data_IF_548358511256
#
_entry.id   IF_548358511256
#
_cell.length_a   1.000
_cell.length_b   1.000
_cell.length_c   1.000
_cell.angle_alpha   90.00
_cell.angle_beta   90.00
_cell.angle_gamma   90.00
#
_symmetry.space_group_name_H-M   'P 1'
#
loop_
_entity.id
_entity.type
_entity.pdbx_description
1 polymer ?
#
# COMPACT_ATOMS: atom_id res chain seq x y z
N UNK A 1 -27.62 51.40 40.82
CA UNK A 1 -27.72 52.13 39.41
C UNK A 1 -26.70 52.15 38.42
N UNK A 2 -26.36 50.89 37.91
CA UNK A 2 -24.94 50.50 37.45
C UNK A 2 -24.63 49.78 36.38
N UNK A 3 -25.94 50.33 35.30
CA UNK A 3 -25.94 49.68 33.66
C UNK A 3 -24.84 50.53 33.39
N UNK A 4 -24.46 51.53 32.91
CA UNK A 4 -23.85 52.47 32.08
C UNK A 4 -22.67 52.29 32.48
N UNK A 5 -21.74 51.83 33.59
CA UNK A 5 -20.42 50.96 33.56
C UNK A 5 -20.17 50.09 32.96
N UNK A 6 -21.36 48.85 33.25
CA UNK A 6 -21.40 47.18 32.60
C UNK A 6 -21.77 47.16 30.83
N UNK A 7 -23.00 48.12 30.08
CA UNK A 7 -22.53 48.42 28.81
C UNK A 7 -21.08 49.18 28.20
N UNK A 8 -20.45 49.88 28.94
CA UNK A 8 -19.47 50.48 28.25
C UNK A 8 -18.00 49.18 27.99
N UNK A 9 -18.38 48.68 29.33
CA UNK A 9 -17.17 47.41 29.63
C UNK A 9 -17.70 46.56 28.72
N UNK A 10 -18.64 46.03 28.57
CA UNK A 10 -19.35 45.09 27.57
C UNK A 10 -19.21 45.71 25.57
N UNK A 11 -19.13 46.67 25.60
CA UNK A 11 -18.78 47.46 24.25
C UNK A 11 -17.54 47.48 23.99
N UNK A 12 -16.35 48.05 24.78
CA UNK A 12 -15.11 47.94 25.34
C UNK A 12 -14.56 46.02 24.65
N UNK A 13 -15.01 44.86 25.88
CA UNK A 13 -14.90 44.00 25.32
C UNK A 13 -14.80 43.55 23.54
N UNK A 14 -16.04 43.69 23.24
CA UNK A 14 -16.40 43.44 21.84
C UNK A 14 -15.34 44.32 20.66
N UNK A 15 -14.88 45.30 21.19
CA UNK A 15 -13.48 45.96 20.18
C UNK A 15 -12.84 45.17 20.12
N UNK A 16 -12.20 44.95 21.99
CA UNK A 16 -11.18 43.96 21.60
C UNK A 16 -11.19 42.14 20.65
N UNK A 17 -12.30 42.10 20.12
CA UNK A 17 -12.12 40.67 19.74
C UNK A 17 -12.51 40.76 18.67
N UNK A 18 -13.09 42.12 17.80
CA UNK A 18 -13.10 43.14 16.01
C UNK A 18 -11.52 42.95 15.79
N UNK A 19 -10.77 43.44 16.48
CA UNK A 19 -9.16 43.80 16.84
C UNK A 19 -8.55 42.96 15.44
N UNK A 20 -8.44 43.20 14.33
CA UNK A 20 -7.42 42.19 13.54
C UNK A 20 -6.08 42.08 13.96
N UNK A 21 -5.51 41.02 13.84
CA UNK A 21 -4.03 40.45 14.53
C UNK A 21 -3.24 41.93 13.96
N UNK A 22 -2.54 42.53 14.80
CA UNK A 22 -1.64 43.60 14.24
C UNK A 22 -0.39 43.06 13.85
N UNK A 23 0.38 42.87 12.68
CA UNK A 23 1.11 42.15 11.73
C UNK A 23 2.45 42.92 12.45
N UNK A 24 2.94 43.64 13.22
CA UNK A 24 3.84 44.20 13.63
C UNK A 24 4.37 43.95 14.88
N UNK A 25 3.36 43.36 15.65
CA UNK A 25 3.37 43.36 17.16
C UNK A 25 4.99 41.74 17.47
N UNK A 26 5.86 42.56 17.75
CA UNK A 26 6.59 41.82 17.81
C UNK A 26 6.76 40.24 19.03
N UNK A 27 7.20 38.96 18.64
CA UNK A 27 6.30 37.99 19.32
C UNK A 27 7.42 38.02 21.14
N UNK A 28 6.85 37.84 21.70
CA UNK A 28 6.63 37.80 23.41
C UNK A 28 8.11 37.04 23.18
N UNK A 29 8.37 37.72 24.34
CA UNK A 29 9.96 36.76 25.02
C UNK A 29 9.58 35.00 25.29
N UNK A 30 9.97 34.33 24.75
CA UNK A 30 9.26 33.01 25.15
C UNK A 30 10.44 32.52 26.55
N UNK A 31 10.05 32.66 27.76
CA UNK A 31 10.18 32.24 28.68
C UNK A 31 10.32 30.67 28.85
N UNK A 32 11.72 29.91 29.23
CA UNK A 32 11.71 28.49 29.04
C UNK A 32 11.42 28.06 30.95
N UNK A 33 10.09 27.75 30.51
CA UNK A 33 9.24 27.38 31.34
C UNK A 33 9.78 25.76 31.71
N UNK A 34 9.15 25.72 32.83
CA UNK A 34 9.06 23.73 33.78
C UNK A 34 8.21 22.97 32.43
N UNK A 35 7.68 23.07 31.46
CA UNK A 35 6.75 22.41 30.35
C UNK A 35 8.19 21.26 29.86
N UNK A 36 9.36 22.25 29.29
CA UNK A 36 10.85 21.37 28.55
C UNK A 36 11.01 20.56 30.03
N UNK A 37 11.17 20.66 30.94
CA UNK A 37 11.89 19.34 31.84
C UNK A 37 10.21 18.44 32.08
N UNK A 38 9.15 19.21 32.33
CA UNK A 38 8.02 17.96 32.15
C UNK A 38 8.13 16.93 30.89
N UNK A 39 8.14 17.62 29.60
CA UNK A 39 8.37 17.07 28.42
C UNK A 39 9.47 16.20 28.42
N UNK A 40 10.58 16.14 29.09
CA UNK A 40 11.70 15.57 29.05
C UNK A 40 11.52 14.33 29.72
N UNK A 41 10.60 14.66 31.25
CA UNK A 41 9.91 13.90 32.36
C UNK A 41 8.94 12.30 31.53
N UNK A 42 8.30 13.12 30.76
CA UNK A 42 7.07 12.29 30.23
C UNK A 42 7.77 11.51 28.80
N UNK A 43 9.12 11.61 28.34
CA UNK A 43 9.67 11.36 26.97
C UNK A 43 10.40 9.91 27.94
N UNK A 44 11.00 10.21 28.90
CA UNK A 44 12.20 9.25 29.89
C UNK A 44 11.13 8.07 30.21
N UNK A 45 9.74 8.25 31.06
CA UNK A 45 8.82 7.56 31.80
C UNK A 45 7.99 6.61 30.09
N UNK A 46 7.78 6.90 29.25
CA UNK A 46 7.26 6.52 27.82
C UNK A 46 8.18 5.47 27.23
N UNK A 47 9.74 6.03 27.44
CA UNK A 47 10.92 5.52 27.25
C UNK A 47 10.81 3.96 27.29
N UNK A 48 11.03 4.21 29.02
CA UNK A 48 11.18 3.54 29.75
C UNK A 48 10.06 2.21 30.46
N UNK A 49 9.02 2.47 30.16
CA UNK A 49 7.87 1.85 30.01
C UNK A 49 8.05 0.76 28.63
N UNK A 50 8.57 1.59 27.33
CA UNK A 50 8.35 0.67 25.93
C UNK A 50 9.73 -0.34 26.11
N UNK A 51 10.48 0.06 27.20
CA UNK A 51 12.01 -1.04 26.74
C UNK A 51 11.52 -1.98 28.01
N UNK A 52 10.58 -1.61 28.93
CA UNK A 52 10.46 -2.73 30.06
C UNK A 52 9.15 -3.51 29.24
N UNK A 53 8.71 -3.10 28.58
CA UNK A 53 7.50 -4.11 27.58
C UNK A 53 8.54 -5.24 26.62
N UNK A 54 9.46 -4.53 25.96
CA UNK A 54 10.54 -5.13 25.20
C UNK A 54 10.91 -6.22 25.91
N UNK A 55 11.90 -6.08 27.11
CA UNK A 55 12.50 -7.21 27.70
C UNK A 55 11.59 -7.79 28.06
N UNK A 56 10.49 -7.71 28.40
CA UNK A 56 9.24 -8.65 29.06
C UNK A 56 8.68 -9.53 27.96
N UNK A 57 8.60 -9.43 26.72
CA UNK A 57 8.74 -10.12 25.34
C UNK A 57 9.77 -10.75 25.28
N UNK A 58 11.04 -10.57 25.62
CA UNK A 58 12.44 -11.12 24.79
C UNK A 58 12.43 -12.19 26.11
N UNK A 59 11.94 -12.07 27.43
CA UNK A 59 12.16 -13.22 28.23
C UNK A 59 11.00 -14.13 28.52
N UNK A 60 9.66 -13.85 27.64
CA UNK A 60 8.67 -14.46 27.50
C UNK A 60 9.17 -15.98 27.05
N UNK A 61 8.95 -17.27 27.26
CA UNK A 61 9.21 -18.78 27.05
C UNK A 61 8.30 -18.55 25.70
N UNK A 62 8.79 -19.23 24.67
CA UNK A 62 7.95 -19.46 23.15
C UNK A 62 7.57 -21.12 23.85
N UNK A 63 5.78 -21.08 23.67
CA UNK A 63 5.74 -22.67 23.65
C UNK A 63 6.49 -23.26 22.34
N UNK A 64 7.11 -24.66 22.68
CA UNK A 64 7.83 -25.24 22.20
C UNK A 64 6.85 -26.34 21.30
N UNK A 65 6.60 -25.93 19.92
CA UNK A 65 6.19 -26.52 18.90
C UNK A 65 5.65 -28.29 19.37
N UNK A 66 4.39 -28.93 19.03
CA UNK A 66 4.39 -30.25 19.44
C UNK A 66 5.41 -31.01 18.51
N UNK A 67 5.82 -32.12 19.06
CA UNK A 67 6.84 -33.27 17.56
C UNK A 67 5.54 -33.54 16.84
N UNK A 68 5.97 -33.02 15.49
CA UNK A 68 5.23 -33.38 14.25
C UNK A 68 5.60 -35.29 14.50
N UNK A 69 4.06 -35.96 14.72
CA UNK A 69 4.16 -37.43 14.29
C UNK A 69 4.70 -37.88 12.98
N UNK A 70 5.51 -38.35 13.34
CA UNK A 70 5.88 -39.14 11.53
C UNK A 70 5.13 -40.39 11.49
N UNK A 71 4.57 -40.34 9.83
CA UNK A 71 3.38 -41.26 9.29
C UNK A 71 3.89 -42.60 9.89
N UNK A 72 3.45 -43.98 10.45
CA UNK A 72 3.46 -45.11 10.54
C UNK A 72 4.22 -45.51 9.15
N UNK A 73 5.89 -45.77 9.17
CA UNK A 73 6.66 -47.12 8.19
C UNK A 73 5.45 -47.70 8.17
N UNK A 74 5.30 -48.41 6.85
CA UNK A 74 4.69 -49.56 6.65
C UNK A 74 5.44 -50.46 6.40
N UNK A 75 5.07 -51.59 7.24
CA UNK A 75 5.83 -53.14 7.78
C UNK A 75 6.65 -53.34 6.15
N UNK A 76 7.81 -53.54 5.98
CA UNK A 76 8.41 -54.28 5.08
C UNK A 76 7.58 -55.41 4.25
N UNK A 77 7.13 -55.66 3.11
CA UNK A 77 6.87 -56.68 2.64
C UNK A 77 8.08 -57.85 2.37
N UNK A 78 7.89 -58.98 2.35
CA UNK A 78 8.64 -60.16 2.32
C UNK A 78 9.25 -59.89 0.61
N UNK A 79 10.40 -59.92 0.39
CA UNK A 79 10.71 -60.74 -1.04
C UNK A 79 11.05 -61.97 -0.68
N UNK A 80 10.05 -62.53 -2.44
CA UNK A 80 10.45 -63.67 -2.43
C UNK A 80 12.19 -63.76 -3.20
N UNK A 81 12.16 -64.96 -2.80
CA UNK A 81 13.83 -65.46 -2.81
C UNK A 81 13.67 -65.89 -4.45
N UNK A 82 14.87 -65.57 -5.05
CA UNK A 82 15.28 -66.11 -6.62
C UNK A 82 15.43 -67.67 -6.64
N UNK A 83 14.88 -68.14 -6.86
CA UNK A 83 14.52 -69.69 -7.81
C UNK A 83 15.61 -69.64 -9.11
N UNK A 84 16.44 -69.97 -9.19
CA UNK A 84 17.13 -71.01 -10.23
C UNK A 84 17.10 -70.60 -11.82
N UNK A 85 18.08 -70.37 -11.98
CA UNK A 85 19.15 -70.17 -13.23
C UNK A 85 18.22 -71.63 -13.92
N UNK A 86 17.87 -71.14 -15.20
CA UNK A 86 17.99 -72.45 -16.25
C UNK A 86 18.21 -71.49 -18.10
N UNK A 87 19.67 -71.03 -17.87
CA UNK A 87 19.99 -71.53 -19.10
C UNK A 87 19.69 -72.33 -19.94
N UNK A 88 18.81 -71.88 -21.19
CA UNK A 88 18.31 -72.80 -22.78
C UNK A 88 18.99 -72.12 -23.73
N UNK A 89 19.97 -72.46 -23.95
CA UNK A 89 20.50 -72.56 -25.40
C UNK A 89 20.17 -72.14 -26.42
N UNK A 90 20.12 -70.92 -27.00
CA UNK A 90 20.12 -70.87 -28.31
C UNK A 90 20.56 -71.81 -29.94
N UNK A 91 20.31 -72.28 -30.59
CA UNK A 91 20.33 -71.21 -32.06
C UNK A 91 18.67 -71.08 -33.23
N UNK A 92 18.97 -70.77 -34.39
CA UNK A 92 18.88 -69.18 -34.95
C UNK A 92 18.00 -68.97 -35.64
N UNK A 93 17.96 -67.66 -35.79
CA UNK A 93 17.78 -67.11 -37.03
C UNK A 93 17.67 -65.00 -37.11
N UNK A 94 17.79 -64.22 -38.14
CA UNK A 94 19.02 -63.95 -38.49
C UNK A 94 18.59 -62.30 -38.36
N UNK A 95 19.90 -61.42 -38.28
CA UNK A 95 19.35 -59.87 -38.02
C UNK A 95 18.52 -58.79 -38.75
N UNK A 96 18.03 -58.06 -38.19
CA UNK A 96 17.68 -57.21 -39.05
C UNK A 96 17.95 -55.82 -38.22
N UNK A 97 18.82 -55.56 -38.88
CA UNK A 97 20.01 -54.57 -38.73
C UNK A 97 19.25 -52.85 -38.80
N UNK A 98 19.48 -52.26 -37.94
CA UNK A 98 19.35 -50.55 -37.85
C UNK A 98 18.92 -49.67 -39.24
N UNK A 99 18.08 -49.35 -39.48
CA UNK A 99 18.11 -48.43 -40.90
C UNK A 99 17.14 -46.95 -40.26
N UNK A 100 17.51 -46.09 -39.21
CA UNK A 100 17.78 -45.03 -39.71
C UNK A 100 16.59 -44.35 -40.44
N UNK A 101 15.52 -43.50 -39.54
CA UNK A 101 14.47 -42.90 -39.89
C UNK A 101 15.57 -41.38 -40.87
N UNK A 102 15.44 -41.28 -42.10
CA UNK A 102 15.79 -40.28 -42.93
C UNK A 102 14.60 -39.93 -43.60
N UNK A 103 14.29 -39.20 -44.27
CA UNK A 103 15.28 -37.76 -44.77
C UNK A 103 14.33 -36.15 -45.13
N UNK A 104 15.79 -35.93 -44.55
CA UNK A 104 15.63 -34.28 -45.17
C UNK A 104 15.27 -34.36 -46.06
N UNK A 105 14.71 -32.72 -46.64
CA UNK A 105 14.77 -32.22 -47.73
C UNK A 105 14.23 -31.03 -48.29
N UNK A 106 15.24 -30.26 -48.08
CA UNK A 106 14.70 -28.75 -48.48
C UNK A 106 15.09 -29.12 -49.98
N UNK A 107 15.34 -27.84 -50.49
CA UNK A 107 15.99 -26.61 -51.04
C UNK A 107 15.55 -25.18 -50.92
N UNK A 108 15.84 -24.37 -49.89
CA UNK A 108 16.99 -23.06 -50.39
C UNK A 108 16.18 -22.37 -51.74
N UNK A 109 16.07 -21.15 -52.09
CA UNK A 109 17.56 -20.51 -51.58
C UNK A 109 16.82 -18.77 -51.69
N UNK A 110 17.88 -17.53 -51.71
CA UNK A 110 17.29 -16.26 -50.70
C UNK A 110 17.38 -15.05 -51.82
N UNK A 111 17.11 -14.02 -50.84
CA UNK A 111 17.76 -12.78 -51.15
C UNK A 111 17.71 -11.63 -50.17
N UNK A 112 19.36 -11.41 -49.59
CA UNK A 112 19.38 -10.31 -48.97
C UNK A 112 20.15 -9.05 -49.95
N UNK A 113 20.69 -8.25 -49.63
CA UNK A 113 20.50 -7.03 -48.56
C UNK A 113 20.48 -5.42 -49.38
N UNK A 114 19.57 -4.65 -48.44
CA UNK A 114 20.46 -3.14 -48.97
C UNK A 114 19.55 -2.52 -48.02
N UNK A 115 20.92 -1.17 -47.57
CA UNK A 115 21.08 -0.02 -46.39
C UNK A 115 20.30 1.05 -46.42
N UNK A 116 20.37 1.97 -45.67
CA UNK A 116 18.98 2.78 -44.98
C UNK A 116 19.20 3.78 -45.71
N UNK A 117 18.11 4.54 -45.74
CA UNK A 117 17.57 6.33 -45.76
C UNK A 117 16.91 6.80 -44.58
N UNK A 118 17.81 8.01 -44.11
CA UNK A 118 17.71 8.60 -43.33
C UNK A 118 16.75 9.90 -44.34
N UNK A 119 15.62 10.33 -44.22
CA UNK A 119 14.63 11.47 -44.54
C UNK A 119 14.06 12.21 -43.85
N UNK A 120 14.16 13.26 -43.04
CA UNK A 120 12.89 14.70 -43.03
C UNK A 120 12.07 13.88 -42.65
N UNK A 121 11.60 14.78 -41.18
CA UNK A 121 11.33 16.21 -41.09
C UNK A 121 10.39 16.78 -41.18
N UNK A 122 9.74 17.62 -40.69
CA UNK A 122 8.08 18.64 -40.87
C UNK A 122 7.02 17.74 -40.61
N UNK A 123 6.06 17.93 -40.13
CA UNK A 123 5.73 19.33 -39.82
C UNK A 123 4.44 19.40 -38.81
N UNK A 124 4.84 20.89 -38.35
CA UNK A 124 3.61 21.40 -36.80
C UNK A 124 2.88 21.78 -37.49
N UNK A 125 0.97 21.61 -37.26
CA UNK A 125 0.02 22.14 -37.13
C UNK A 125 -0.75 21.63 -36.05
N UNK A 126 -0.98 22.58 -35.08
CA UNK A 126 -2.21 22.24 -34.17
C UNK A 126 -3.80 22.34 -34.58
N UNK A 127 -4.50 21.46 -34.53
CA UNK A 127 -5.42 22.05 -34.64
C UNK A 127 -6.59 21.89 -33.23
N UNK A 128 -6.80 22.92 -32.81
CA UNK A 128 -8.20 23.56 -32.01
C UNK A 128 -8.81 22.58 -31.51
N UNK A 129 -9.34 21.70 -30.30
CA UNK A 129 -10.48 21.01 -30.43
C UNK A 129 -11.54 21.69 -29.48
N UNK A 130 -12.85 21.60 -30.22
CA UNK A 130 -14.05 22.26 -30.23
C UNK A 130 -14.42 22.19 -28.95
N UNK A 131 -14.78 23.52 -28.35
CA UNK A 131 -16.00 23.24 -26.85
C UNK A 131 -17.29 22.86 -27.43
N UNK A 132 -17.19 21.74 -26.05
CA UNK A 132 -19.24 21.74 -25.90
C UNK A 132 -19.22 21.21 -24.44
N UNK A 133 -20.29 22.19 -23.93
CA UNK A 133 -21.42 21.68 -22.97
C UNK A 133 -20.80 21.23 -22.09
N UNK A 134 -21.11 21.78 -20.86
CA UNK A 134 -21.68 20.49 -19.42
C UNK A 134 -22.49 19.44 -19.38
N UNK A 135 -21.99 18.72 -19.25
CA UNK A 135 -22.40 17.45 -18.79
C UNK A 135 -21.71 16.58 -17.96
N UNK A 136 -21.51 16.24 -16.16
CA UNK A 136 -20.80 15.73 -15.65
C UNK A 136 -20.75 14.44 -15.58
N UNK A 137 -19.08 14.59 -16.86
CA UNK A 137 -18.52 13.05 -16.97
C UNK A 137 -17.80 12.55 -15.79
N UNK A 138 -18.26 11.67 -15.28
CA UNK A 138 -17.86 10.08 -14.31
C UNK A 138 -16.60 10.09 -14.91
N UNK A 139 -15.37 10.55 -14.45
CA UNK A 139 -14.00 10.45 -14.91
C UNK A 139 -13.46 9.38 -14.54
N UNK A 140 -13.89 8.21 -15.43
CA UNK A 140 -13.02 6.85 -15.66
C UNK A 140 -12.09 7.00 -16.03
N UNK A 141 -10.68 7.44 -15.12
CA UNK A 141 -9.50 7.88 -15.76
C UNK A 141 -8.48 7.56 -14.88
N UNK A 142 -7.27 7.27 -14.95
CA UNK A 142 -6.02 7.58 -13.66
C UNK A 142 -6.22 8.90 -12.89
N UNK A 143 -7.06 9.58 -13.10
CA UNK A 143 -6.96 10.77 -11.79
C UNK A 143 -6.92 10.42 -10.50
N UNK A 144 -5.67 10.75 -10.22
CA UNK A 144 -5.54 10.96 -8.73
C UNK A 144 -6.55 11.41 -7.85
N UNK A 145 -6.89 10.12 -6.98
CA UNK A 145 -7.88 10.53 -5.70
C UNK A 145 -7.95 11.91 -5.13
N UNK A 146 -8.65 12.78 -5.00
CA UNK A 146 -8.17 13.99 -4.51
C UNK A 146 -8.47 13.52 -2.78
N UNK A 147 -7.89 14.44 -2.40
CA UNK A 147 -7.40 14.58 -0.91
C UNK A 147 -8.75 14.74 0.05
N UNK A 148 -8.54 13.83 1.17
CA UNK A 148 -9.78 14.18 1.66
C UNK A 148 -10.01 15.69 2.61
N UNK A 149 -8.61 16.17 2.22
CA UNK A 149 -8.70 17.77 3.12
C UNK A 149 -9.03 18.68 1.52
N UNK A 150 -9.42 17.78 0.22
CA UNK A 150 -9.98 19.18 -0.69
C UNK A 150 -11.12 18.25 -1.33
N UNK A 151 -12.24 17.79 -1.14
CA UNK A 151 -13.24 17.39 -0.81
C UNK A 151 -14.23 18.48 -0.61
N UNK A 152 -15.38 18.39 -1.75
CA UNK A 152 -16.11 19.58 -1.70
C UNK A 152 -16.91 19.41 -0.36
N UNK A 153 -17.41 20.36 0.32
CA UNK A 153 -18.23 20.33 1.77
C UNK A 153 -19.38 19.34 1.70
N UNK A 154 -20.16 19.04 0.89
CA UNK A 154 -21.28 17.67 0.58
C UNK A 154 -20.69 16.52 0.75
N UNK A 155 -19.71 16.48 0.37
CA UNK A 155 -18.57 14.98 -0.08
C UNK A 155 -17.89 14.60 1.57
N UNK A 156 -17.57 15.56 2.23
CA UNK A 156 -16.97 15.60 3.92
C UNK A 156 -18.18 15.13 4.83
N UNK A 157 -19.86 15.94 4.52
CA UNK A 157 -20.84 15.75 5.53
C UNK A 157 -20.81 14.12 5.83
N UNK A 158 -20.74 13.25 4.61
CA UNK A 158 -20.99 11.68 4.77
C UNK A 158 -19.66 11.17 5.39
N UNK A 159 -18.86 11.64 5.35
CA UNK A 159 -18.04 11.31 5.65
C UNK A 159 -17.30 11.16 7.53
N UNK A 160 -16.67 9.60 7.98
CA UNK A 160 -16.25 9.96 9.13
C UNK A 160 -15.21 10.75 9.48
N UNK A 161 -14.82 10.71 10.87
CA UNK A 161 -12.81 11.22 10.96
C UNK A 161 -12.71 9.89 10.91
N UNK A 162 -11.52 10.04 10.06
CA UNK A 162 -10.74 9.46 9.64
C UNK A 162 -9.28 9.96 9.70
N UNK A 163 -8.43 9.20 10.71
CA UNK A 163 -6.99 9.83 10.76
C UNK A 163 -5.79 8.17 10.07
N UNK A 164 -5.31 9.13 9.57
CA UNK A 164 -4.13 7.71 9.05
C UNK A 164 -3.27 7.71 9.75
N UNK A 165 -3.02 7.45 10.82
CA UNK A 165 -2.05 7.07 12.23
C UNK A 165 -0.51 6.39 11.26
N UNK A 166 -0.76 5.66 10.64
CA UNK A 166 0.73 4.55 9.78
C UNK A 166 0.43 4.46 8.23
N UNK A 167 0.96 4.69 7.26
CA UNK A 167 1.09 3.62 6.33
C UNK A 167 2.40 3.40 6.13
N UNK A 168 2.49 1.83 5.90
CA UNK A 168 3.35 1.43 5.06
C UNK A 168 2.71 0.72 3.45
N UNK A 169 4.00 0.98 2.75
CA UNK A 169 3.75 0.86 1.28
C UNK A 169 4.87 -0.15 0.86
N UNK A 170 4.53 -1.34 0.02
CA UNK A 170 5.59 -2.02 -0.36
C UNK A 170 5.11 -2.68 -1.76
N UNK A 171 6.15 -3.00 -2.63
CA UNK A 171 5.79 -3.32 -4.03
C UNK A 171 4.62 -4.48 -3.61
N UNK A 172 4.75 -5.45 -2.84
CA UNK A 172 3.76 -6.20 -2.61
C UNK A 172 2.48 -6.52 -1.87
N UNK A 173 1.26 -6.43 -2.31
CA UNK A 173 0.14 -5.97 -1.61
C UNK A 173 -0.26 -6.99 -0.86
N UNK A 174 0.52 -8.07 -0.29
CA UNK A 174 0.53 -8.58 1.21
C UNK A 174 1.14 -7.40 2.33
N UNK A 175 1.94 -6.84 1.93
CA UNK A 175 3.02 -6.29 2.71
C UNK A 175 2.71 -4.69 2.78
N UNK A 176 1.67 -4.59 2.63
CA UNK A 176 1.11 -3.21 2.47
C UNK A 176 -0.42 -3.13 3.30
N UNK A 177 0.15 -2.09 4.51
CA UNK A 177 -1.00 -1.63 4.76
C UNK A 177 -1.08 -0.37 5.55
N UNK A 178 -2.26 0.34 6.05
CA UNK A 178 -2.56 0.84 6.80
C UNK A 178 -3.23 0.95 8.11
N UNK A 179 -2.85 1.78 9.17
CA UNK A 179 -3.23 2.12 10.48
C UNK A 179 -4.44 3.59 10.11
N UNK A 180 -5.84 3.23 10.51
CA UNK A 180 -6.46 4.11 10.29
C UNK A 180 -7.29 4.19 12.00
N UNK A 181 -6.97 5.43 12.43
CA UNK A 181 -8.35 5.46 13.94
C UNK A 181 -7.46 4.16 14.62
N UNK A 182 -6.34 3.80 14.77
CA UNK A 182 -5.64 2.83 15.50
C UNK A 182 -5.86 1.32 14.91
N UNK A 183 -6.85 1.32 14.05
CA UNK A 183 -7.06 -0.46 13.54
C UNK A 183 -6.12 -0.72 12.05
N UNK A 184 -5.56 -1.36 12.21
CA UNK A 184 -4.81 -1.77 10.91
C UNK A 184 -5.80 -2.48 9.90
N UNK A 185 -5.64 -2.10 8.70
CA UNK A 185 -6.03 -2.43 7.09
C UNK A 185 -5.54 -2.59 6.40
N UNK A 186 -6.22 -3.66 5.35
CA UNK A 186 -5.34 -4.12 3.97
C UNK A 186 -6.21 -3.80 2.45
N UNK A 187 -5.17 -3.48 1.38
CA UNK A 187 -6.30 -3.53 0.29
C UNK A 187 -7.37 -3.82 0.52
N UNK A 188 -8.74 -3.57 0.07
CA UNK A 188 -9.56 -4.53 -0.20
C UNK A 188 -10.88 -4.91 1.04
N UNK A 189 -9.93 -4.44 2.14
CA UNK A 189 -11.04 -4.23 3.58
C UNK A 189 -11.73 -3.07 4.03
N UNK A 190 -12.64 -3.07 4.01
CA UNK A 190 -13.80 -2.04 4.41
C UNK A 190 -13.44 -1.57 6.15
N UNK A 191 -13.32 -0.07 6.24
CA UNK A 191 -12.79 -0.03 7.26
C UNK A 191 -14.17 0.32 8.24
N UNK A 192 -13.96 0.01 9.64
CA UNK A 192 -14.99 0.23 10.73
C UNK A 192 -15.85 1.46 10.79
N UNK A 193 -15.38 2.44 10.26
CA UNK A 193 -16.32 3.85 10.14
C UNK A 193 -17.09 3.62 8.97
N UNK A 194 -16.62 2.61 7.73
CA UNK A 194 -17.96 2.61 6.82
C UNK A 194 -17.84 2.86 4.97
N UNK A 195 -15.98 3.17 5.35
CA UNK A 195 -15.64 3.76 3.93
C UNK A 195 -14.77 2.26 3.25
N UNK A 196 -14.35 2.10 2.21
CA UNK A 196 -13.55 0.71 1.48
C UNK A 196 -12.20 1.47 1.60
N UNK A 197 -11.37 0.47 1.62
CA UNK A 197 -9.88 0.71 1.28
C UNK A 197 -9.67 0.01 -0.09
N UNK A 198 -9.28 1.08 -0.89
CA UNK A 198 -9.01 0.62 -2.25
C UNK A 198 -7.70 0.26 -3.03
N UNK A 199 -6.98 1.19 -2.05
CA UNK A 199 -5.89 0.98 -2.61
C UNK A 199 -4.86 1.59 -1.22
N UNK A 200 -3.48 1.03 -1.35
CA UNK A 200 -2.87 1.61 -0.63
C UNK A 200 -1.27 2.34 -1.74
N UNK A 201 -1.20 3.34 -1.70
CA UNK A 201 -0.24 4.11 -2.53
C UNK A 201 0.96 4.46 -1.97
N UNK A 202 1.93 5.13 -2.80
CA UNK A 202 3.17 5.41 -2.03
C UNK A 202 2.99 6.64 -1.68
N UNK A 203 1.96 7.44 -1.67
CA UNK A 203 1.45 9.13 -1.35
C UNK A 203 0.64 8.28 -0.12
N UNK A 204 -0.05 7.39 0.34
CA UNK A 204 -1.26 7.06 1.29
C UNK A 204 -2.12 6.25 0.67
N UNK A 205 -3.13 6.55 1.26
CA UNK A 205 -4.32 5.40 1.05
C UNK A 205 -5.62 5.98 0.50
N UNK A 206 -6.09 5.05 -0.68
CA UNK A 206 -7.23 5.59 -1.57
C UNK A 206 -8.43 4.88 -1.05
N UNK A 207 -9.35 5.64 -0.92
CA UNK A 207 -10.61 4.96 0.32
C UNK A 207 -11.74 5.48 -0.93
N UNK A 208 -13.02 4.63 -0.85
CA UNK A 208 -14.35 4.75 -1.53
C UNK A 208 -15.07 4.47 -0.39
N UNK A 209 -15.79 5.73 -0.42
CA UNK A 209 -17.45 5.60 -0.03
C UNK A 209 -18.64 6.01 -0.37
N UNK A 210 -19.22 4.72 -1.22
CA UNK A 210 -21.03 4.88 -1.72
C UNK A 210 -19.82 5.28 -3.14
N UNK A 211 -20.39 6.54 -3.74
CA UNK A 211 -20.16 6.87 -5.25
C UNK A 211 -18.55 7.88 -5.02
N UNK A 212 -18.12 8.02 -3.93
CA UNK A 212 -17.18 8.84 -3.32
C UNK A 212 -16.06 8.41 -3.62
N UNK A 213 -14.79 8.94 -3.95
CA UNK A 213 -13.57 7.95 -3.76
C UNK A 213 -12.53 9.49 -3.26
N UNK A 214 -11.84 9.09 -2.34
CA UNK A 214 -10.99 9.95 -1.49
C UNK A 214 -9.21 9.57 -1.35
N UNK A 215 -8.35 10.63 -1.35
CA UNK A 215 -6.88 9.60 -0.71
C UNK A 215 -6.69 10.91 0.21
N UNK A 216 -6.43 9.29 1.53
CA UNK A 216 -5.95 9.94 2.85
C UNK A 216 -4.30 9.91 2.79
N UNK A 217 -3.94 11.15 3.31
CA UNK A 217 -2.52 11.11 3.90
C UNK A 217 -2.22 11.36 5.49
N UNK A 218 -1.00 10.71 5.56
CA UNK A 218 -0.58 10.38 6.85
C UNK A 218 -0.59 12.35 7.92
N UNK A 219 -1.08 12.64 8.52
CA UNK A 219 -0.76 13.83 9.15
C UNK A 219 0.29 13.82 9.99
N UNK A 220 1.38 14.40 9.59
CA UNK A 220 2.49 14.91 10.40
C UNK A 220 2.71 15.91 11.67
#
# INVERSE_FOLDING_TARGET
>A
MSYILDALRKAEHERHLGQPPNPIAAPPPSQPTRQRFWLRLVAWLTLGANAALLVFFLLWPRPAPPPATAPPTTAAAPMPTPATLVTQLLPPAPPVAAARKAPAGKPATPAEPARPAVTTGRERRPEPPPKPASAPAVASGPEPAPLLDTLPAGARRGLPTLNLDLHAYSPDADKRFVVVNGRRYREGERLGEGPVLEAVTVNGAILRQGSQRFRLSVRR
#
